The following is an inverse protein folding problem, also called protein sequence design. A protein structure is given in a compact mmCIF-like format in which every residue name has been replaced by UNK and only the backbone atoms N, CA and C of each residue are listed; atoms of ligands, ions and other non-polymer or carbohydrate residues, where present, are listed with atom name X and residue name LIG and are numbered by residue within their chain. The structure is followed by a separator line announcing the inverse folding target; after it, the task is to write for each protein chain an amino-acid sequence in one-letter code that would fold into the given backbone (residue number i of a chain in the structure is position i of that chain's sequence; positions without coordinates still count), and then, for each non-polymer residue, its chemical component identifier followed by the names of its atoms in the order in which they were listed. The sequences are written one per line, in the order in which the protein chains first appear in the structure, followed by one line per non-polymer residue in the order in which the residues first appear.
data_IF_873596798215
#
_entry.id   IF_873596798215
#
_cell.length_a   1.000
_cell.length_b   1.000
_cell.length_c   1.000
_cell.angle_alpha   90.00
_cell.angle_beta   90.00
_cell.angle_gamma   90.00
#
_symmetry.space_group_name_H-M   'P 1'
#
loop_
_entity.id
_entity.type
_entity.pdbx_description
1 polymer ?
#
# COMPACT_ATOMS: atom_id res chain seq x y z
N UNK A 1 -10.89 73.81 -26.02
CA UNK A 1 -10.00 72.90 -26.92
C UNK A 1 -9.77 71.51 -26.74
N UNK A 2 -9.57 70.35 -27.39
CA UNK A 2 -10.01 68.79 -27.01
C UNK A 2 -8.51 67.94 -26.57
N UNK A 3 -8.84 67.36 -25.93
CA UNK A 3 -8.18 66.04 -24.95
C UNK A 3 -6.64 66.59 -24.43
N UNK A 4 -6.24 65.41 -23.98
CA UNK A 4 -5.95 63.98 -23.84
C UNK A 4 -6.29 63.33 -22.67
N UNK A 5 -6.63 61.44 -22.39
CA UNK A 5 -6.45 61.14 -21.64
C UNK A 5 -5.01 60.67 -21.05
N UNK A 6 -5.27 60.22 -19.30
CA UNK A 6 -4.09 59.72 -18.61
C UNK A 6 -4.70 58.68 -17.80
N UNK A 7 -4.91 57.62 -17.87
CA UNK A 7 -4.79 56.24 -17.08
C UNK A 7 -3.93 56.31 -16.78
N UNK A 8 -4.40 56.23 -14.71
CA UNK A 8 -2.97 55.67 -13.50
C UNK A 8 -3.81 55.25 -12.48
N UNK A 9 -4.35 53.70 -13.25
CA UNK A 9 -5.03 53.24 -12.07
C UNK A 9 -3.85 53.01 -10.97
N UNK A 10 -3.36 53.27 -10.05
CA UNK A 10 -2.99 52.87 -8.97
C UNK A 10 -3.15 51.94 -7.80
N UNK A 11 -3.03 50.23 -8.62
CA UNK A 11 -3.59 49.45 -7.45
C UNK A 11 -3.56 49.15 -6.22
N UNK A 12 -4.29 49.42 -5.04
CA UNK A 12 -4.37 48.96 -4.00
C UNK A 12 -3.87 47.65 -3.43
N UNK A 13 -2.72 47.77 -3.39
CA UNK A 13 -1.94 46.65 -2.72
C UNK A 13 -2.73 46.58 -1.69
N UNK A 14 -3.92 45.40 -1.83
CA UNK A 14 -4.47 44.87 -0.26
C UNK A 14 -3.64 44.04 0.17
N UNK A 15 -3.00 44.38 0.92
CA UNK A 15 -1.84 43.18 2.35
C UNK A 15 -3.14 42.51 2.66
N UNK A 16 -3.58 41.19 1.85
CA UNK A 16 -4.12 40.20 2.33
C UNK A 16 -2.90 39.13 3.03
N UNK A 17 -3.06 39.05 4.45
CA UNK A 17 -2.70 38.66 5.72
C UNK A 17 -3.19 37.19 4.76
N UNK A 18 -2.87 36.46 4.51
CA UNK A 18 -2.95 35.06 4.17
C UNK A 18 -2.39 34.17 5.55
N UNK A 19 -2.95 33.65 6.38
CA UNK A 19 -3.04 33.46 7.59
C UNK A 19 -2.81 31.81 7.19
N UNK A 20 -1.79 31.29 6.61
CA UNK A 20 -1.88 29.81 6.49
C UNK A 20 -2.39 29.26 7.48
N UNK A 21 -3.41 27.91 7.58
CA UNK A 21 -3.74 27.26 8.34
C UNK A 21 -2.93 26.24 8.59
N UNK A 22 -1.61 26.50 9.73
CA UNK A 22 -1.12 25.37 10.62
C UNK A 22 -1.48 24.47 10.08
N UNK A 23 -0.91 23.51 9.64
CA UNK A 23 -1.08 21.88 8.97
C UNK A 23 -2.07 21.75 10.51
N UNK A 24 -2.81 20.46 10.14
CA UNK A 24 -3.54 19.67 11.47
C UNK A 24 -2.25 18.60 11.72
N UNK A 25 -1.81 18.81 13.24
CA UNK A 25 -1.22 17.54 13.30
C UNK A 25 -1.24 16.27 13.18
N UNK A 26 -0.72 15.67 12.35
CA UNK A 26 -1.16 14.41 11.84
C UNK A 26 -1.19 13.46 12.95
N UNK A 27 -1.95 12.79 13.28
CA UNK A 27 -2.53 11.76 14.44
C UNK A 27 -0.88 10.98 14.45
N UNK A 28 -0.06 10.72 15.95
CA UNK A 28 0.88 10.26 16.47
C UNK A 28 0.43 9.33 15.86
N UNK A 29 1.05 8.52 15.07
CA UNK A 29 1.15 7.17 14.59
C UNK A 29 0.99 6.11 15.65
N UNK A 30 -0.64 5.57 14.92
CA UNK A 30 -0.95 4.63 16.32
C UNK A 30 0.43 3.45 16.95
N UNK A 31 0.23 3.25 17.74
CA UNK A 31 1.42 2.59 18.44
C UNK A 31 2.00 0.80 17.69
N UNK A 32 3.09 1.16 17.85
CA UNK A 32 3.55 -0.06 17.43
C UNK A 32 2.95 -1.22 17.25
N UNK A 33 2.28 -1.19 15.74
CA UNK A 33 1.52 -2.31 15.74
C UNK A 33 2.65 -3.54 15.64
N UNK A 34 2.23 -4.41 16.81
CA UNK A 34 2.97 -5.96 16.63
C UNK A 34 2.45 -6.92 15.12
N UNK A 35 3.96 -7.49 14.30
CA UNK A 35 3.81 -7.83 13.54
C UNK A 35 2.27 -8.64 13.94
N UNK A 36 1.12 -8.79 12.69
CA UNK A 36 0.30 -9.56 12.86
C UNK A 36 0.26 -11.00 12.66
N UNK A 37 0.19 -11.82 13.47
CA UNK A 37 0.46 -13.05 13.30
C UNK A 37 -0.84 -13.96 11.51
N UNK A 38 0.13 -14.77 11.20
CA UNK A 38 -0.32 -15.11 9.69
C UNK A 38 -2.04 -15.77 10.08
N UNK A 39 -1.72 -16.33 11.31
CA UNK A 39 -3.28 -17.04 11.79
C UNK A 39 -4.17 -16.27 12.40
N UNK A 40 -3.89 -15.11 12.97
CA UNK A 40 -4.81 -14.04 13.40
C UNK A 40 -5.47 -13.44 11.97
N UNK A 41 -4.78 -13.05 10.71
CA UNK A 41 -4.81 -12.67 9.59
C UNK A 41 -6.17 -13.22 8.55
N UNK A 42 -5.40 -15.09 8.63
CA UNK A 42 -6.17 -15.49 8.09
C UNK A 42 -7.86 -16.44 8.69
N UNK A 43 -7.59 -15.80 10.17
CA UNK A 43 -9.00 -16.58 10.89
C UNK A 43 -9.77 -14.95 11.19
N UNK A 44 -9.41 -13.95 10.30
CA UNK A 44 -10.75 -13.25 9.80
C UNK A 44 -11.75 -13.16 8.86
N UNK A 45 -13.02 -13.11 9.46
CA UNK A 45 -14.81 -13.75 8.95
C UNK A 45 -14.19 -12.64 7.86
N UNK A 46 -15.05 -13.49 6.92
CA UNK A 46 -14.99 -13.06 5.05
C UNK A 46 -16.03 -13.19 4.48
N UNK A 47 -17.15 -13.30 4.93
CA UNK A 47 -18.45 -14.12 4.58
C UNK A 47 -20.38 -12.93 4.82
N UNK A 48 -20.74 -12.92 4.58
CA UNK A 48 -21.85 -11.97 4.93
C UNK A 48 -22.03 -11.01 5.37
N UNK A 49 -22.97 -10.78 6.89
CA UNK A 49 -22.15 -9.45 7.49
C UNK A 49 -20.91 -8.98 8.13
N UNK A 50 -20.27 -10.55 8.12
CA UNK A 50 -18.85 -10.53 8.59
C UNK A 50 -18.05 -9.31 7.29
N UNK A 51 -17.94 -9.24 6.43
CA UNK A 51 -17.30 -8.55 5.12
C UNK A 51 -16.89 -6.80 5.43
N UNK A 52 -17.45 -6.08 6.17
CA UNK A 52 -17.68 -5.09 6.92
C UNK A 52 -16.44 -5.15 8.07
N UNK A 53 -16.72 -5.77 8.96
CA UNK A 53 -15.73 -6.65 10.08
C UNK A 53 -14.62 -6.86 9.36
N UNK A 54 -14.21 -7.39 8.29
CA UNK A 54 -13.07 -7.70 7.96
C UNK A 54 -12.25 -6.66 7.76
N UNK A 55 -13.02 -5.78 6.83
CA UNK A 55 -12.31 -4.48 6.69
C UNK A 55 -11.56 -3.42 7.61
N UNK A 56 -13.03 -3.29 8.57
CA UNK A 56 -12.12 -2.57 9.99
C UNK A 56 -11.11 -3.60 10.98
N UNK A 57 -11.24 -4.81 10.56
CA UNK A 57 -9.68 -5.33 11.57
C UNK A 57 -8.55 -5.62 9.99
N UNK A 58 -8.81 -5.71 9.04
CA UNK A 58 -7.79 -5.88 8.03
C UNK A 58 -6.45 -4.64 8.30
N UNK A 59 -7.47 -3.29 8.23
CA UNK A 59 -6.89 -1.78 8.45
C UNK A 59 -6.01 -1.89 9.10
N UNK A 60 -6.14 -2.55 10.73
CA UNK A 60 -5.45 -2.84 11.96
C UNK A 60 -4.27 -3.41 11.56
N UNK A 61 -4.12 -4.30 9.87
CA UNK A 61 -2.55 -4.92 9.99
C UNK A 61 -1.96 -4.34 9.03
N UNK A 62 -0.95 -3.32 9.72
CA UNK A 62 -0.07 -3.10 9.14
C UNK A 62 1.32 -3.49 8.37
N UNK A 63 1.92 -4.21 9.76
CA UNK A 63 2.97 -5.07 9.27
C UNK A 63 2.84 -6.76 9.18
N UNK A 64 3.66 -7.43 8.73
CA UNK A 64 3.85 -8.78 9.03
C UNK A 64 5.04 -9.52 8.77
N UNK A 65 5.32 -10.20 9.65
CA UNK A 65 6.80 -11.20 9.83
C UNK A 65 6.67 -12.51 9.85
N UNK A 66 7.71 -13.40 8.98
CA UNK A 66 7.83 -14.52 8.73
C UNK A 66 6.72 -15.24 8.56
N UNK A 67 5.27 -14.71 7.39
CA UNK A 67 4.60 -15.43 6.81
C UNK A 67 4.75 -16.31 5.88
N UNK A 68 4.42 -17.58 6.34
CA UNK A 68 4.28 -18.91 5.29
C UNK A 68 3.58 -18.80 3.87
N UNK A 69 4.10 -19.04 2.67
CA UNK A 69 3.28 -18.83 1.56
C UNK A 69 3.79 -19.84 0.69
N UNK A 70 2.88 -19.47 -0.71
CA UNK A 70 3.63 -20.19 -2.13
C UNK A 70 4.02 -19.47 -2.59
N UNK A 71 4.46 -19.56 -4.15
CA UNK A 71 4.72 -18.50 -5.11
C UNK A 71 3.72 -19.14 -5.90
N UNK A 72 2.33 -18.23 -6.31
CA UNK A 72 1.37 -17.85 -7.20
C UNK A 72 1.55 -18.08 -8.09
N UNK A 73 2.31 -16.54 -8.83
CA UNK A 73 2.89 -16.31 -10.24
C UNK A 73 3.85 -15.28 -9.79
N UNK A 74 4.46 -15.50 -10.48
CA UNK A 74 5.91 -14.13 -10.66
C UNK A 74 6.17 -13.84 -12.22
N UNK A 75 6.32 -12.74 -12.18
CA UNK A 75 6.16 -11.74 -13.50
C UNK A 75 7.71 -10.80 -13.68
N UNK A 76 8.34 -10.60 -14.42
CA UNK A 76 9.41 -9.43 -14.53
C UNK A 76 9.25 -9.20 -15.59
N UNK A 77 8.76 -7.96 -15.66
CA UNK A 77 8.72 -6.72 -16.66
C UNK A 77 10.28 -7.05 -17.52
N UNK A 78 10.28 -7.13 -18.85
CA UNK A 78 11.19 -7.14 -19.69
C UNK A 78 11.61 -5.37 -20.20
N UNK A 79 10.89 -4.58 -19.89
CA UNK A 79 11.36 -2.94 -20.14
C UNK A 79 11.84 -2.01 -18.95
N UNK A 80 11.43 -2.77 -17.60
CA UNK A 80 12.73 -2.08 -16.24
C UNK A 80 12.78 -2.92 -15.62
N UNK A 81 12.72 -4.12 -15.71
CA UNK A 81 12.44 -5.18 -15.05
C UNK A 81 12.03 -5.26 -13.71
N UNK A 82 11.16 -4.58 -13.45
CA UNK A 82 10.21 -4.50 -12.14
C UNK A 82 9.75 -6.08 -12.21
N UNK A 83 9.44 -6.63 -11.18
CA UNK A 83 8.71 -7.74 -10.94
C UNK A 83 7.38 -7.95 -10.00
N UNK A 84 6.51 -8.67 -10.75
CA UNK A 84 5.68 -8.60 -9.78
C UNK A 84 5.03 -10.26 -9.75
N UNK A 85 4.56 -10.30 -8.33
CA UNK A 85 5.09 -11.68 -7.20
C UNK A 85 3.74 -11.64 -6.89
N UNK A 86 3.14 -12.90 -6.75
CA UNK A 86 1.73 -13.09 -6.55
C UNK A 86 2.02 -14.41 -5.14
N UNK A 87 1.51 -13.98 -4.33
CA UNK A 87 2.05 -15.14 -2.80
C UNK A 87 0.39 -15.61 -2.17
N UNK A 88 0.12 -17.00 -2.36
CA UNK A 88 -0.99 -17.20 -1.91
C UNK A 88 -0.23 -17.89 -0.28
N UNK A 89 -0.96 -17.06 0.57
CA UNK A 89 -0.52 -17.67 2.07
C UNK A 89 -1.80 -18.30 2.64
N UNK A 90 -2.66 -19.08 1.98
CA UNK A 90 -3.37 -20.40 2.41
C UNK A 90 -4.73 -19.46 2.37
N UNK A 91 -6.50 -20.39 2.50
CA UNK A 91 -7.27 -20.23 2.68
C UNK A 91 -7.79 -19.18 1.31
N UNK A 92 -7.41 -18.95 -0.02
CA UNK A 92 -7.49 -18.48 -0.66
C UNK A 92 -7.11 -17.21 -1.02
N UNK A 93 -6.20 -16.79 -0.30
CA UNK A 93 -5.54 -15.53 0.07
C UNK A 93 -4.50 -15.30 -0.28
N UNK A 94 -4.59 -14.07 -1.01
CA UNK A 94 -3.37 -13.78 -2.02
C UNK A 94 -2.96 -12.17 -1.78
N UNK A 95 -1.23 -12.08 -1.70
CA UNK A 95 -0.63 -10.96 -1.19
C UNK A 95 -0.35 -10.62 -2.90
N UNK A 96 0.13 -9.41 -3.57
CA UNK A 96 0.49 -8.80 -4.57
C UNK A 96 1.87 -7.75 -4.28
N UNK A 97 3.31 -8.13 -4.23
CA UNK A 97 4.08 -7.59 -4.50
C UNK A 97 4.69 -6.85 -5.99
N UNK A 98 4.73 -5.76 -5.99
CA UNK A 98 5.36 -5.03 -7.15
C UNK A 98 6.76 -4.60 -6.82
N UNK A 99 7.96 -5.32 -7.01
CA UNK A 99 9.56 -5.41 -6.62
C UNK A 99 10.24 -4.83 -7.68
N UNK A 100 10.82 -2.87 -7.31
CA UNK A 100 11.64 -2.84 -8.56
C UNK A 100 12.95 -3.10 -8.55
N UNK A 101 13.82 -3.50 -9.66
CA UNK A 101 15.15 -4.46 -9.71
C UNK A 101 16.05 -4.10 -8.97
N UNK A 102 15.81 -3.25 -8.37
CA UNK A 102 16.77 -2.24 -6.95
C UNK A 102 16.76 -2.47 -5.68
N UNK A 103 15.23 -3.58 -5.90
CA UNK A 103 14.30 -3.36 -4.59
C UNK A 103 15.31 -4.62 -3.69
N UNK A 104 15.25 -4.62 -2.36
CA UNK A 104 16.25 -5.50 -1.24
C UNK A 104 15.94 -7.14 -1.82
N UNK A 105 14.52 -6.95 -2.09
CA UNK A 105 14.26 -8.71 -1.99
C UNK A 105 14.51 -9.29 -3.30
N UNK A 106 14.60 -8.27 -5.06
CA UNK A 106 14.45 -8.72 -5.67
C UNK A 106 15.90 -9.74 -6.74
N UNK A 107 16.87 -9.97 -5.63
CA UNK A 107 17.99 -11.05 -5.78
C UNK A 107 17.41 -12.36 -5.16
N UNK A 108 16.48 -12.34 -4.51
CA UNK A 108 16.17 -13.29 -3.91
C UNK A 108 14.89 -14.11 -4.55
N UNK A 109 13.94 -13.46 -5.44
CA UNK A 109 12.94 -13.66 -6.18
C UNK A 109 13.41 -13.91 -7.62
N UNK A 110 14.29 -13.79 -7.97
CA UNK A 110 14.99 -14.38 -9.39
C UNK A 110 15.11 -15.92 -9.26
N UNK A 111 14.74 -16.47 -7.72
CA UNK A 111 15.62 -18.18 -7.82
C UNK A 111 14.06 -18.95 -7.60
N UNK A 112 13.29 -18.15 -7.13
CA UNK A 112 11.72 -18.10 -7.31
C UNK A 112 11.08 -19.35 -8.21
N UNK A 113 10.50 -20.65 -8.01
CA UNK A 113 10.04 -21.43 -8.90
C UNK A 113 8.08 -20.97 -8.59
N UNK A 114 7.07 -21.48 -9.52
CA UNK A 114 5.76 -21.61 -9.02
C UNK A 114 5.60 -22.94 -8.08
N UNK A 115 4.63 -22.21 -7.21
CA UNK A 115 4.49 -23.30 -6.11
C UNK A 115 5.04 -23.77 -4.50
N UNK A 116 6.62 -23.07 -4.95
CA UNK A 116 7.54 -23.27 -4.36
C UNK A 116 7.01 -22.17 -2.81
N UNK A 117 7.30 -23.04 -1.99
CA UNK A 117 7.16 -22.52 -0.49
C UNK A 117 8.22 -21.28 0.03
N UNK A 118 7.87 -20.66 0.66
CA UNK A 118 8.92 -19.41 0.91
C UNK A 118 7.97 -19.05 2.23
N UNK A 119 8.75 -17.91 2.82
CA UNK A 119 8.80 -17.38 3.89
C UNK A 119 8.82 -15.60 3.49
N UNK A 120 7.84 -14.67 4.06
CA UNK A 120 7.69 -13.59 3.61
C UNK A 120 7.76 -12.45 4.59
N UNK A 121 7.93 -11.24 4.99
CA UNK A 121 8.19 -10.32 5.76
C UNK A 121 7.68 -8.81 4.92
N UNK A 122 7.06 -7.92 5.57
CA UNK A 122 6.30 -6.78 4.79
C UNK A 122 5.37 -6.07 5.44
N UNK A 123 5.22 -5.16 4.66
CA UNK A 123 3.97 -4.43 5.25
C UNK A 123 2.55 -4.23 3.86
N UNK A 124 1.40 -3.86 4.97
CA UNK A 124 0.34 -3.62 3.26
C UNK A 124 0.49 -2.34 3.03
N UNK A 125 0.35 -2.30 1.36
CA UNK A 125 0.41 -1.30 1.07
C UNK A 125 -0.99 -0.29 1.62
N UNK A 126 -1.80 -0.57 1.89
CA UNK A 126 -3.22 -0.04 1.80
C UNK A 126 -3.65 1.04 1.07
N UNK A 127 -3.22 0.82 -0.31
CA UNK A 127 -3.53 1.87 -1.46
C UNK A 127 -4.63 2.38 -1.48
N UNK A 128 -5.78 1.39 -1.63
CA UNK A 128 -6.97 2.21 -1.71
C UNK A 128 -7.69 1.53 -0.80
N UNK A 129 -7.44 1.89 0.85
CA UNK A 129 -8.19 1.65 1.80
C UNK A 129 -9.69 0.76 1.51
N UNK A 130 -10.25 1.23 1.04
CA UNK A 130 -11.64 0.54 0.41
C UNK A 130 -11.58 -0.71 -0.87
N UNK A 131 -10.71 -0.46 -1.66
CA UNK A 131 -10.99 -1.31 -2.84
C UNK A 131 -10.00 -2.82 -2.60
N UNK A 132 -8.99 -2.47 -1.94
CA UNK A 132 -8.71 -3.96 -1.39
C UNK A 132 -9.26 -4.77 -0.25
N UNK A 133 -10.72 -4.30 -0.04
CA UNK A 133 -11.69 -4.50 0.52
C UNK A 133 -13.26 -4.65 -0.41
N UNK A 134 -13.53 -3.87 -1.08
CA UNK A 134 -14.47 -4.03 -2.35
C UNK A 134 -14.38 -5.47 -3.43
N UNK A 135 -13.16 -5.56 -3.75
CA UNK A 135 -12.84 -7.05 -4.55
C UNK A 135 -11.99 -7.67 -3.47
N UNK A 136 -12.90 -8.25 -2.42
CA UNK A 136 -12.53 -9.35 -1.57
C UNK A 136 -11.99 -11.24 -2.76
N UNK A 137 -11.58 -11.02 -3.33
CA UNK A 137 -11.22 -12.19 -4.23
C UNK A 137 -9.97 -11.57 -4.95
N UNK A 138 -9.50 -9.98 -5.09
CA UNK A 138 -8.10 -9.59 -5.52
C UNK A 138 -6.95 -10.19 -4.09
N UNK A 139 -5.82 -9.85 -4.89
CA UNK A 139 -4.71 -9.87 -4.15
C UNK A 139 -4.62 -8.29 -3.36
N UNK A 140 -4.21 -8.59 -1.51
CA UNK A 140 -3.84 -7.20 -1.19
C UNK A 140 -2.06 -7.67 -1.35
N UNK A 141 -2.10 -5.85 -1.37
CA UNK A 141 -1.04 -5.27 -2.04
C UNK A 141 -0.10 -4.62 -0.93
N UNK A 142 1.20 -5.50 -0.84
CA UNK A 142 2.60 -5.64 -0.47
C UNK A 142 3.59 -5.13 -0.46
N UNK A 143 4.31 -4.35 0.49
CA UNK A 143 5.59 -3.81 -0.16
C UNK A 143 6.62 -5.13 1.25
N UNK A 144 7.31 -5.76 0.47
CA UNK A 144 7.99 -7.08 0.93
C UNK A 144 9.28 -6.14 1.17
N UNK A 145 9.84 -6.62 2.92
CA UNK A 145 10.76 -6.17 3.67
C UNK A 145 12.39 -7.62 3.75
N UNK A 146 11.35 -8.60 3.66
CA UNK A 146 12.05 -10.01 3.69
C UNK A 146 11.40 -10.68 2.85
N UNK A 147 12.36 -11.82 2.34
CA UNK A 147 12.18 -13.00 1.23
C UNK A 147 13.11 -14.13 1.48
N UNK A 148 12.48 -15.38 1.72
CA UNK A 148 13.22 -16.32 1.62
C UNK A 148 12.48 -17.41 1.66
N UNK A 149 13.35 -18.65 0.99
CA UNK A 149 12.73 -19.79 0.23
C UNK A 149 13.73 -20.84 0.59
#
# INVERSE_FOLDING_TARGET
MRRIAGLALIALLALSACDKPKPAATPAAQGTSLPASQTAFLAIPRTGSASDDFCTKFKTFDRFENWQGRVQDLRISTLDGTADLEINIGQGIRLEAIVAKNGPVYPSLLKLGLGQAIIVSGQFTHANNDADCLYYRGPFGVHLTGLKS
#
